data_IF_534083371457
#
_entry.id   IF_534083371457
#
_cell.length_a   1.000
_cell.length_b   1.000
_cell.length_c   1.000
_cell.angle_alpha   90.00
_cell.angle_beta   90.00
_cell.angle_gamma   90.00
#
_symmetry.space_group_name_H-M   'P 1'
#
loop_
_entity.id
_entity.type
_entity.pdbx_description
1 polymer ?
#
# COMPACT_ATOMS: atom_id res chain seq x y z
N UNK A 1 -16.41 -2.67 2.58
CA UNK A 1 -17.23 -1.75 3.51
C UNK A 1 -17.89 -0.65 2.99
N UNK A 2 -17.15 0.57 2.20
CA UNK A 2 -17.29 1.90 1.59
C UNK A 2 -18.24 1.73 0.85
N UNK A 3 -18.39 0.14 -0.21
CA UNK A 3 -19.77 0.34 -1.56
C UNK A 3 -20.77 0.15 -1.06
N UNK A 4 -20.92 -0.51 0.25
CA UNK A 4 -22.26 -0.06 1.14
C UNK A 4 -22.92 1.37 1.54
N UNK A 5 -21.72 1.67 1.54
CA UNK A 5 -22.64 3.27 2.00
C UNK A 5 -22.50 4.28 0.58
N UNK A 6 -22.23 4.31 -0.12
CA UNK A 6 -22.19 5.35 -1.02
C UNK A 6 -23.36 5.42 -2.09
N UNK A 7 -23.73 6.30 -2.19
CA UNK A 7 -25.14 7.12 -2.73
C UNK A 7 -25.15 5.90 -4.02
N UNK A 8 -24.10 6.32 -4.77
CA UNK A 8 -24.00 6.14 -6.62
C UNK A 8 -23.12 4.97 -6.59
N UNK A 9 -23.62 3.50 -7.06
CA UNK A 9 -22.70 2.84 -7.19
C UNK A 9 -22.66 2.34 -8.58
N UNK A 10 -21.08 2.29 -9.00
CA UNK A 10 -20.68 1.76 -10.52
C UNK A 10 -21.01 0.14 -10.68
N UNK A 11 -21.79 -0.41 -11.51
CA UNK A 11 -21.49 -1.56 -12.06
C UNK A 11 -21.52 -1.98 -13.16
N UNK A 12 -20.68 -3.08 -14.16
CA UNK A 12 -20.86 -3.11 -15.63
C UNK A 12 -22.41 -3.73 -15.79
N UNK A 13 -22.90 -3.50 -17.03
CA UNK A 13 -24.08 -3.19 -17.78
C UNK A 13 -24.43 -5.19 -18.31
N UNK A 14 -25.35 -5.30 -18.14
CA UNK A 14 -25.78 -6.55 -18.79
C UNK A 14 -25.37 -6.64 -20.47
N UNK A 15 -25.70 -5.22 -21.04
CA UNK A 15 -24.88 -5.01 -21.86
C UNK A 15 -23.50 -4.07 -22.01
N UNK A 16 -23.42 -3.61 -23.25
CA UNK A 16 -22.25 -3.04 -23.07
C UNK A 16 -21.99 -1.63 -22.34
N UNK A 17 -20.86 -1.26 -21.49
CA UNK A 17 -21.05 0.39 -21.01
C UNK A 17 -21.23 -0.59 -19.81
N UNK A 18 -21.38 1.03 -18.57
CA UNK A 18 -21.04 1.13 -17.42
C UNK A 18 -22.93 1.84 -16.86
N UNK A 19 -23.15 1.00 -14.98
CA UNK A 19 -24.44 1.21 -14.96
C UNK A 19 -24.22 1.95 -13.39
N UNK A 20 -24.98 2.94 -13.14
CA UNK A 20 -24.87 3.81 -12.27
C UNK A 20 -26.65 3.69 -11.49
N UNK A 21 -26.29 3.02 -10.51
CA UNK A 21 -27.41 2.89 -9.45
C UNK A 21 -27.15 3.52 -8.65
N UNK A 22 -28.79 4.04 -7.86
CA UNK A 22 -28.43 4.84 -6.73
C UNK A 22 -29.32 4.16 -5.73
N UNK A 23 -28.40 4.36 -4.09
CA UNK A 23 -28.41 3.34 -3.20
C UNK A 23 -29.50 4.38 -2.35
N UNK A 24 -30.69 3.87 -2.00
CA UNK A 24 -31.44 4.87 -0.57
C UNK A 24 -31.31 3.89 0.60
N UNK A 25 -31.18 4.96 1.69
CA UNK A 25 -30.97 4.67 3.23
C UNK A 25 -31.72 5.54 3.70
N UNK A 26 -32.12 5.42 4.79
CA UNK A 26 -32.94 6.24 5.91
C UNK A 26 -31.79 7.90 6.15
N UNK A 27 -30.63 7.97 6.24
CA UNK A 27 -29.61 8.80 6.20
C UNK A 27 -30.17 10.00 4.45
N UNK A 28 -30.34 9.50 3.75
CA UNK A 28 -30.19 10.17 2.55
C UNK A 28 -31.71 9.76 1.97
N UNK A 29 -32.67 9.30 2.33
CA UNK A 29 -33.92 9.18 1.97
C UNK A 29 -35.06 10.53 1.83
N UNK A 30 -34.53 11.39 2.41
CA UNK A 30 -35.20 12.89 1.91
C UNK A 30 -34.63 13.47 0.97
N UNK A 31 -33.20 13.19 0.19
CA UNK A 31 -32.23 13.85 -0.48
C UNK A 31 -33.21 13.01 -1.73
N UNK A 32 -33.11 11.81 -1.73
CA UNK A 32 -33.62 10.91 -2.96
C UNK A 32 -34.93 10.88 -2.74
N UNK A 33 -36.43 12.13 -2.40
CA UNK A 33 -37.55 12.33 -2.32
C UNK A 33 -38.44 11.51 -1.74
N UNK A 34 -37.74 10.50 -0.79
CA UNK A 34 -38.65 9.95 -0.12
C UNK A 34 -39.23 10.36 0.84
N UNK A 35 -40.65 10.83 0.75
CA UNK A 35 -41.44 11.42 2.13
C UNK A 35 -41.58 10.33 3.14
N UNK A 36 -41.65 11.54 4.86
CA UNK A 36 -41.81 10.01 5.81
C UNK A 36 -43.02 9.27 5.68
N UNK A 37 -44.04 9.96 5.08
CA UNK A 37 -45.42 9.48 4.47
C UNK A 37 -44.76 7.94 3.36
N UNK A 38 -43.75 7.14 3.36
CA UNK A 38 -44.03 6.41 2.43
C UNK A 38 -43.86 6.72 0.79
N UNK A 39 -44.62 8.17 0.68
CA UNK A 39 -44.65 8.55 -0.69
C UNK A 39 -42.92 8.94 -1.44
N UNK A 40 -42.86 9.06 -2.90
CA UNK A 40 -42.33 9.92 -3.56
C UNK A 40 -42.11 10.75 -4.26
N UNK A 41 -41.53 11.97 -3.90
CA UNK A 41 -41.08 13.29 -4.20
C UNK A 41 -40.17 12.92 -5.82
N UNK A 42 -41.47 12.59 -7.06
CA UNK A 42 -40.37 12.71 -8.48
C UNK A 42 -39.90 13.96 -8.81
N UNK A 43 -40.50 15.04 -8.45
CA UNK A 43 -39.37 16.28 -8.98
C UNK A 43 -37.99 15.89 -8.38
N UNK A 44 -37.94 15.89 -6.98
CA UNK A 44 -36.60 15.47 -6.34
C UNK A 44 -35.67 14.62 -7.04
N UNK A 45 -36.34 13.23 -7.05
CA UNK A 45 -35.81 12.14 -7.83
C UNK A 45 -35.09 12.56 -9.10
N UNK A 46 -36.11 13.20 -10.06
CA UNK A 46 -36.04 13.66 -11.44
C UNK A 46 -34.58 14.83 -11.21
N UNK A 47 -34.46 15.51 -10.11
CA UNK A 47 -33.03 16.27 -10.09
C UNK A 47 -31.90 15.54 -9.55
N UNK A 48 -31.82 14.55 -9.17
CA UNK A 48 -31.46 13.94 -8.61
C UNK A 48 -30.17 13.41 -9.57
N UNK A 49 -31.06 11.92 -10.88
CA UNK A 49 -30.78 11.92 -12.00
C UNK A 49 -30.08 12.52 -12.88
N UNK A 50 -31.01 13.70 -13.22
CA UNK A 50 -30.37 14.86 -13.59
C UNK A 50 -28.82 15.65 -13.29
N UNK A 51 -28.82 15.58 -12.03
CA UNK A 51 -27.25 15.72 -11.44
C UNK A 51 -25.96 14.84 -12.12
N UNK A 52 -26.54 13.56 -11.62
CA UNK A 52 -25.80 12.37 -12.12
C UNK A 52 -25.92 12.42 -13.80
N UNK A 53 -26.43 13.12 -14.69
CA UNK A 53 -26.32 12.85 -16.10
C UNK A 53 -25.35 13.59 -16.22
N UNK A 54 -25.93 14.79 -15.34
CA UNK A 54 -24.55 16.52 -15.31
C UNK A 54 -23.11 15.91 -15.06
N UNK A 55 -23.15 15.58 -14.06
CA UNK A 55 -21.44 15.19 -13.81
C UNK A 55 -21.14 14.18 -14.37
N UNK A 56 -21.67 12.92 -15.28
CA UNK A 56 -21.07 12.26 -16.83
C UNK A 56 -20.68 12.90 -17.74
N UNK A 57 -21.81 13.94 -17.98
CA UNK A 57 -21.23 14.73 -19.27
C UNK A 57 -20.33 15.66 -18.64
N UNK A 58 -20.29 16.19 -17.69
CA UNK A 58 -18.87 17.19 -17.77
C UNK A 58 -17.51 15.84 -17.56
N UNK A 59 -17.70 14.71 -17.91
CA UNK A 59 -16.53 14.03 -17.75
C UNK A 59 -16.30 13.76 -19.43
N UNK A 60 -17.64 13.86 -20.46
CA UNK A 60 -17.01 13.97 -21.90
C UNK A 60 -18.33 12.98 -22.13
N UNK A 61 -18.92 12.01 -21.67
CA UNK A 61 -20.36 11.21 -22.15
C UNK A 61 -21.21 11.73 -22.54
N UNK A 62 -21.44 11.53 -23.77
CA UNK A 62 -23.03 12.08 -24.68
C UNK A 62 -23.81 11.15 -24.75
N UNK A 63 -23.48 9.89 -24.78
CA UNK A 63 -24.84 8.75 -24.69
C UNK A 63 -25.20 8.31 -23.55
N UNK A 64 -25.99 9.12 -22.49
CA UNK A 64 -26.39 8.95 -21.28
C UNK A 64 -27.84 8.71 -21.32
N UNK A 65 -27.95 7.51 -20.64
CA UNK A 65 -29.20 6.62 -20.46
C UNK A 65 -29.55 6.86 -19.41
N UNK A 66 -30.97 7.99 -18.61
CA UNK A 66 -31.24 8.20 -17.81
C UNK A 66 -32.52 7.10 -17.66
N UNK A 67 -33.00 6.14 -17.02
CA UNK A 67 -33.92 5.72 -16.21
C UNK A 67 -34.25 5.68 -14.66
N UNK A 68 -35.07 7.14 -14.46
CA UNK A 68 -35.83 7.52 -12.83
C UNK A 68 -36.50 5.95 -12.44
N UNK A 69 -37.25 5.59 -13.37
CA UNK A 69 -38.07 4.89 -12.65
C UNK A 69 -37.83 3.59 -12.12
N UNK A 70 -36.48 3.20 -13.16
CA UNK A 70 -35.45 2.31 -12.93
C UNK A 70 -34.24 1.79 -11.95
N UNK A 71 -34.33 2.97 -11.51
CA UNK A 71 -33.24 3.24 -10.76
C UNK A 71 -32.11 3.69 -10.98
N UNK A 72 -31.82 3.66 -12.36
CA UNK A 72 -30.26 3.64 -12.82
C UNK A 72 -30.12 4.31 -13.93
N UNK A 73 -28.70 4.81 -14.19
CA UNK A 73 -28.22 5.56 -15.56
C UNK A 73 -27.16 4.52 -16.11
N UNK A 74 -27.84 4.25 -17.18
CA UNK A 74 -26.47 3.47 -17.62
C UNK A 74 -25.63 4.59 -19.13
N UNK A 75 -24.62 3.80 -18.83
CA UNK A 75 -23.58 4.99 -20.14
C UNK A 75 -22.92 3.87 -21.05
N UNK A 76 -23.37 3.86 -22.35
CA UNK A 76 -22.97 2.60 -22.90
C UNK A 76 -21.12 2.26 -23.42
N UNK A 77 -21.26 3.44 -23.62
CA UNK A 77 -19.74 4.22 -24.10
C UNK A 77 -18.55 4.06 -23.24
N UNK A 78 -19.30 3.69 -21.72
CA UNK A 78 -18.15 4.00 -20.71
C UNK A 78 -17.27 2.15 -20.43
N UNK A 79 -16.02 2.48 -20.61
CA UNK A 79 -15.34 1.43 -20.26
C UNK A 79 -14.61 1.12 -19.15
N UNK A 80 -14.00 0.02 -18.94
CA UNK A 80 -13.19 -0.19 -17.17
C UNK A 80 -11.77 0.63 -16.67
N UNK A 81 -11.49 1.56 -17.83
CA UNK A 81 -10.86 2.72 -17.85
C UNK A 81 -11.53 3.60 -17.19
N UNK A 82 -13.14 4.16 -17.08
CA UNK A 82 -13.34 4.90 -17.04
C UNK A 82 -13.72 5.17 -15.51
N UNK A 83 -14.12 3.72 -15.05
CA UNK A 83 -14.80 3.62 -13.78
C UNK A 83 -14.00 4.42 -12.78
N UNK A 84 -12.54 4.44 -12.87
CA UNK A 84 -11.96 5.53 -11.92
C UNK A 84 -13.12 6.76 -11.25
N UNK A 85 -12.68 7.37 -13.23
CA UNK A 85 -12.91 8.84 -13.30
C UNK A 85 -14.66 9.25 -12.86
N UNK A 86 -15.54 8.14 -13.17
CA UNK A 86 -17.00 8.54 -13.24
C UNK A 86 -17.23 8.03 -11.73
N UNK A 87 -16.44 7.13 -11.13
CA UNK A 87 -16.40 7.21 -9.19
C UNK A 87 -15.93 8.70 -8.97
N UNK A 88 -14.94 9.13 -8.90
CA UNK A 88 -14.89 9.66 -8.06
C UNK A 88 -15.40 11.24 -8.44
N UNK A 89 -15.71 11.70 -9.69
CA UNK A 89 -17.13 12.37 -10.10
C UNK A 89 -18.85 12.09 -9.44
N UNK A 90 -18.49 10.68 -9.48
CA UNK A 90 -19.44 10.54 -8.43
C UNK A 90 -19.68 10.80 -6.75
N UNK A 91 -18.60 10.35 -6.48
CA UNK A 91 -18.24 10.55 -4.93
C UNK A 91 -18.33 12.29 -4.46
N UNK A 92 -17.73 12.74 -5.49
CA UNK A 92 -18.16 14.46 -5.30
C UNK A 92 -19.54 15.47 -5.49
N UNK A 93 -20.23 14.35 -6.36
CA UNK A 93 -22.00 14.40 -6.39
C UNK A 93 -22.71 14.32 -4.81
N UNK A 94 -22.15 13.25 -4.10
CA UNK A 94 -22.73 12.27 -3.09
C UNK A 94 -22.06 13.55 -1.93
N UNK A 95 -21.26 14.25 -1.82
CA UNK A 95 -20.23 14.93 -0.85
C UNK A 95 -20.96 16.46 -1.01
N UNK A 96 -21.45 17.06 -2.42
CA UNK A 96 -22.26 17.87 -2.94
C UNK A 96 -23.71 17.92 -2.36
N UNK A 97 -24.62 16.55 -2.15
CA UNK A 97 -26.02 16.28 -1.78
C UNK A 97 -26.02 15.54 -0.11
N UNK A 98 -24.92 16.29 0.30
CA UNK A 98 -25.01 16.27 2.13
C UNK A 98 -24.24 15.13 2.79
N UNK A 99 -23.67 13.67 1.57
CA UNK A 99 -22.95 12.28 2.01
C UNK A 99 -21.63 12.08 2.18
N UNK A 100 -21.02 11.82 2.42
CA UNK A 100 -19.62 11.63 2.55
C UNK A 100 -18.61 11.50 1.12
N UNK A 101 -18.70 10.42 0.98
CA UNK A 101 -18.51 10.66 -0.98
C UNK A 101 -16.79 10.14 -0.74
N UNK A 102 -17.12 8.76 0.23
CA UNK A 102 -15.71 8.03 0.03
C UNK A 102 -15.30 6.94 -0.68
N UNK A 103 -14.08 6.72 -0.88
CA UNK A 103 -12.98 5.92 -1.61
C UNK A 103 -13.00 4.75 -0.53
N UNK A 104 -13.00 3.49 -1.10
CA UNK A 104 -12.06 2.48 0.05
C UNK A 104 -10.38 2.79 -0.18
N UNK A 105 -9.92 2.67 0.54
CA UNK A 105 -8.50 3.04 0.76
C UNK A 105 -7.39 1.70 -0.30
N UNK A 106 -6.73 2.17 -1.04
CA UNK A 106 -5.88 1.43 -1.76
C UNK A 106 -5.07 0.75 -0.72
N UNK A 107 -4.17 -0.57 -0.79
CA UNK A 107 -3.69 -1.17 0.33
C UNK A 107 -2.49 -2.02 -0.66
N UNK A 108 -1.17 -1.77 -0.57
CA UNK A 108 0.27 -2.41 -0.62
C UNK A 108 0.24 -3.59 0.44
N UNK A 109 1.15 -4.67 -0.22
CA UNK A 109 1.42 -5.60 0.71
C UNK A 109 2.99 -5.95 0.47
N UNK A 110 3.95 -5.54 1.50
CA UNK A 110 5.27 -5.65 2.14
C UNK A 110 5.53 -7.30 2.59
N UNK A 111 6.44 -7.74 2.48
CA UNK A 111 7.16 -8.87 3.15
C UNK A 111 7.44 -8.36 4.30
N UNK A 112 7.36 -8.68 5.40
CA UNK A 112 8.59 -9.03 6.98
C UNK A 112 9.91 -9.05 6.86
N UNK A 113 9.97 -8.15 7.40
CA UNK A 113 11.95 -8.40 7.62
C UNK A 113 12.13 -9.56 8.49
N UNK A 114 13.17 -10.35 7.87
CA UNK A 114 13.33 -11.06 8.62
C UNK A 114 14.47 -11.01 9.81
N UNK A 115 14.06 -11.85 10.80
CA UNK A 115 15.22 -11.51 11.95
C UNK A 115 16.54 -12.28 12.16
N UNK A 116 17.47 -11.85 12.48
CA UNK A 116 18.70 -12.50 12.88
C UNK A 116 18.85 -13.58 12.98
N UNK A 117 17.96 -14.40 13.31
CA UNK A 117 17.65 -15.98 12.99
C UNK A 117 17.29 -16.55 12.51
N UNK A 118 16.43 -15.91 11.37
CA UNK A 118 15.69 -16.30 10.03
C UNK A 118 14.27 -16.61 10.52
N UNK A 119 13.83 -16.35 11.60
CA UNK A 119 12.36 -16.41 11.79
C UNK A 119 11.68 -14.82 11.51
N UNK A 120 10.53 -14.68 12.51
CA UNK A 120 10.09 -13.34 12.40
C UNK A 120 10.58 -12.22 13.32
N UNK A 121 11.27 -10.79 13.10
CA UNK A 121 12.00 -9.99 13.99
C UNK A 121 11.13 -9.71 15.33
N UNK A 122 11.55 -9.94 16.21
CA UNK A 122 10.86 -8.89 17.54
C UNK A 122 11.69 -8.26 18.18
N UNK A 123 10.96 -7.20 19.15
CA UNK A 123 11.62 -6.25 19.62
C UNK A 123 11.67 -6.97 21.23
N UNK A 124 10.71 -7.68 21.55
CA UNK A 124 10.91 -9.03 22.86
C UNK A 124 11.69 -10.01 22.33
N UNK A 125 12.81 -9.97 21.91
CA UNK A 125 14.13 -11.02 21.90
C UNK A 125 15.26 -9.96 21.16
N UNK A 126 15.71 -9.32 21.84
CA UNK A 126 17.27 -8.31 21.42
C UNK A 126 18.09 -8.92 20.14
N UNK A 127 18.10 -10.45 20.69
CA UNK A 127 19.37 -11.07 19.78
C UNK A 127 18.93 -11.57 18.27
N UNK A 128 17.71 -11.29 18.01
CA UNK A 128 16.68 -11.34 16.61
C UNK A 128 16.96 -10.32 15.90
N UNK A 129 16.48 -9.29 16.64
CA UNK A 129 16.22 -7.73 15.76
C UNK A 129 17.54 -6.59 16.24
N UNK A 130 17.84 -6.23 14.99
CA UNK A 130 18.93 -5.22 15.06
C UNK A 130 18.20 -3.80 15.11
N UNK A 131 18.35 -3.53 15.96
CA UNK A 131 17.73 -1.94 16.40
C UNK A 131 18.61 -0.84 16.16
N UNK A 132 17.66 0.24 15.50
CA UNK A 132 18.42 1.48 14.69
C UNK A 132 19.33 2.50 15.69
N UNK A 133 18.76 2.24 17.32
CA UNK A 133 20.40 2.73 18.62
C UNK A 133 21.21 1.76 18.75
N UNK A 134 21.52 0.56 18.29
CA UNK A 134 22.41 -0.09 18.49
C UNK A 134 23.71 0.46 18.08
N UNK A 135 24.68 0.07 18.89
CA UNK A 135 26.10 0.47 18.33
C UNK A 135 26.92 -0.69 17.28
N UNK A 136 27.83 0.25 16.76
CA UNK A 136 28.09 0.17 15.69
C UNK A 136 28.96 -1.09 15.81
N UNK A 137 29.38 -1.98 16.84
CA UNK A 137 29.98 -3.04 17.38
C UNK A 137 29.03 -4.63 17.75
N UNK A 138 27.82 -3.85 18.08
CA UNK A 138 26.44 -4.59 18.41
C UNK A 138 26.12 -5.02 17.46
N UNK A 139 25.69 -3.93 16.31
CA UNK A 139 25.51 -3.95 14.75
C UNK A 139 26.28 -5.51 13.93
N UNK A 140 27.51 -5.31 14.51
CA UNK A 140 28.57 -6.20 13.35
C UNK A 140 28.21 -7.53 14.43
N UNK A 141 28.25 -7.56 15.57
CA UNK A 141 28.20 -9.23 16.28
C UNK A 141 27.09 -9.50 16.06
N UNK A 142 26.15 -8.77 15.94
CA UNK A 142 24.77 -9.62 15.36
C UNK A 142 25.00 -9.97 14.15
N UNK A 143 25.05 -9.58 12.99
CA UNK A 143 24.86 -9.89 11.57
C UNK A 143 26.29 -11.15 11.23
N UNK A 144 27.22 -11.09 11.76
CA UNK A 144 27.99 -12.04 12.38
C UNK A 144 27.84 -13.56 12.36
N UNK A 145 26.44 -12.89 13.34
CA UNK A 145 25.57 -14.12 14.07
C UNK A 145 24.19 -14.66 13.21
N UNK A 146 23.37 -13.96 12.23
CA UNK A 146 23.36 -13.96 11.31
C UNK A 146 22.52 -15.45 11.23
N UNK A 147 21.29 -15.99 10.89
CA UNK A 147 21.13 -17.04 9.94
C UNK A 147 21.97 -17.10 8.36
N UNK A 148 22.90 -18.05 7.94
CA UNK A 148 23.40 -18.10 7.02
C UNK A 148 22.51 -19.74 6.31
N UNK A 149 21.76 -19.13 4.68
CA UNK A 149 21.62 -19.98 3.47
C UNK A 149 22.86 -20.43 3.08
N UNK A 150 24.29 -20.45 3.54
CA UNK A 150 25.56 -20.98 3.02
C UNK A 150 25.73 -22.63 3.85
N UNK A 151 26.53 -23.23 2.82
CA UNK A 151 26.62 -24.52 3.81
C UNK A 151 27.54 -24.57 4.73
N UNK A 152 27.42 -25.69 5.39
CA UNK A 152 28.10 -26.03 7.07
C UNK A 152 29.53 -25.87 6.88
N UNK A 153 30.16 -26.63 5.43
CA UNK A 153 31.82 -27.06 5.34
C UNK A 153 32.08 -25.73 4.12
N UNK A 154 33.25 -25.06 4.25
CA UNK A 154 33.88 -24.23 2.88
C UNK A 154 33.87 -25.33 2.31
N UNK A 155 34.26 -26.32 1.67
CA UNK A 155 34.17 -27.35 0.94
C UNK A 155 33.21 -27.68 0.23
N UNK A 156 31.84 -27.90 1.23
CA UNK A 156 30.26 -28.11 0.74
C UNK A 156 29.90 -26.80 -0.14
N UNK A 157 30.33 -25.67 0.19
CA UNK A 157 29.89 -24.65 -0.28
C UNK A 157 30.50 -23.70 -1.55
N UNK A 158 31.62 -24.28 -1.39
CA UNK A 158 32.38 -24.18 -2.79
C UNK A 158 31.80 -25.00 -3.84
N UNK A 159 31.42 -26.95 -3.47
CA UNK A 159 31.09 -27.17 -4.53
C UNK A 159 28.85 -26.77 -4.75
N UNK A 160 28.18 -26.75 -3.65
CA UNK A 160 26.71 -26.99 -4.01
C UNK A 160 26.24 -25.34 -3.77
N UNK A 161 27.55 -24.27 -3.71
CA UNK A 161 26.42 -22.80 -3.07
C UNK A 161 25.67 -22.63 -2.10
N UNK A 162 25.83 -21.36 -1.80
CA UNK A 162 24.72 -20.72 -0.72
C UNK A 162 22.68 -20.49 -1.75
N UNK A 163 22.01 -20.62 -0.68
CA UNK A 163 20.82 -20.12 -0.99
C UNK A 163 20.71 -18.52 -0.19
N UNK A 164 20.20 -17.74 -1.61
CA UNK A 164 20.54 -16.06 -0.83
C UNK A 164 18.92 -15.82 -0.45
N UNK A 165 18.22 -16.99 -1.00
CA UNK A 165 16.88 -16.22 -1.19
C UNK A 165 16.41 -16.87 0.71
N UNK A 166 17.12 -17.21 1.55
CA UNK A 166 17.30 -17.91 3.20
C UNK A 166 18.06 -17.23 3.92
N UNK A 167 19.27 -16.87 3.08
CA UNK A 167 20.49 -15.67 3.90
C UNK A 167 20.11 -14.72 4.58
N UNK A 168 20.23 -14.51 5.97
CA UNK A 168 19.29 -13.17 6.28
C UNK A 168 20.81 -11.97 5.98
N UNK A 169 21.67 -12.18 5.67
CA UNK A 169 22.65 -10.70 5.45
C UNK A 169 22.53 -10.75 3.92
N UNK A 170 21.80 -10.89 3.20
CA UNK A 170 21.52 -10.92 1.62
C UNK A 170 20.49 -9.98 2.04
N UNK A 171 19.38 -10.75 2.61
CA UNK A 171 18.55 -10.11 2.68
C UNK A 171 18.02 -8.87 3.10
N UNK A 172 19.15 -8.70 4.19
CA UNK A 172 19.52 -7.51 4.69
C UNK A 172 20.21 -6.23 3.87
N UNK A 173 21.20 -6.88 3.44
CA UNK A 173 21.47 -5.82 1.84
C UNK A 173 20.28 -5.35 0.90
N UNK A 174 19.70 -6.48 0.39
CA UNK A 174 18.99 -6.34 -0.68
C UNK A 174 17.82 -5.09 -0.08
N UNK A 175 17.04 -5.13 1.61
CA UNK A 175 16.05 -4.29 2.01
C UNK A 175 16.49 -3.53 2.37
N UNK A 176 17.77 -2.81 2.63
CA UNK A 176 18.08 -2.27 3.65
C UNK A 176 19.15 -1.44 3.29
N UNK A 177 20.08 -1.86 2.64
CA UNK A 177 21.89 -0.99 3.05
C UNK A 177 22.42 -1.11 1.71
N UNK A 178 21.85 -1.79 0.45
CA UNK A 178 22.18 -1.74 -0.62
C UNK A 178 20.91 -1.29 -1.42
N UNK A 179 21.54 0.04 -2.55
CA UNK A 179 20.28 0.22 -3.25
C UNK A 179 21.14 -0.14 -5.18
N UNK A 180 21.80 -0.76 -5.07
CA UNK A 180 22.44 -0.79 -6.61
C UNK A 180 22.03 -2.36 -7.05
N UNK A 181 20.94 -2.60 -7.36
CA UNK A 181 20.18 -3.91 -8.25
C UNK A 181 21.34 -4.72 -8.81
N UNK A 182 22.54 -3.83 -9.43
CA UNK A 182 23.15 -4.78 -10.67
C UNK A 182 24.10 -5.54 -9.18
N UNK A 183 24.43 -4.64 -8.32
CA UNK A 183 26.07 -5.69 -7.30
C UNK A 183 25.08 -6.55 -6.68
N UNK A 184 23.64 -6.18 -6.01
CA UNK A 184 22.93 -7.20 -5.29
C UNK A 184 23.17 -8.43 -6.52
N UNK A 185 22.68 -8.40 -7.47
CA UNK A 185 22.69 -9.42 -8.85
C UNK A 185 23.67 -10.16 -8.95
N UNK A 186 24.84 -9.71 -8.81
CA UNK A 186 25.95 -10.17 -8.91
C UNK A 186 26.95 -10.85 -7.59
N UNK A 187 26.45 -10.34 -6.55
CA UNK A 187 26.45 -11.03 -5.15
C UNK A 187 25.30 -12.16 -4.89
N UNK A 188 24.40 -12.42 -5.30
CA UNK A 188 23.50 -13.42 -5.42
C UNK A 188 23.61 -14.41 -6.36
N UNK A 189 24.32 -14.42 -7.95
CA UNK A 189 24.64 -15.22 -9.09
C UNK A 189 26.10 -16.01 -7.70
N UNK A 190 26.83 -15.13 -7.16
CA UNK A 190 28.27 -15.43 -7.01
C UNK A 190 27.97 -16.13 -5.47
N UNK A 191 27.13 -15.95 -4.94
CA UNK A 191 26.92 -17.16 -3.58
C UNK A 191 26.15 -18.36 -4.15
N UNK A 192 25.57 -18.34 -4.97
CA UNK A 192 24.60 -19.37 -5.71
C UNK A 192 25.88 -20.48 -6.50
N UNK A 193 26.48 -19.61 -6.91
CA UNK A 193 27.98 -20.46 -7.28
C UNK A 193 28.95 -20.66 -6.40
N UNK A 194 28.87 -20.67 -5.30
CA UNK A 194 29.63 -20.80 -4.18
C UNK A 194 30.67 -19.66 -4.15
N UNK A 195 31.21 -19.26 -5.15
CA UNK A 195 31.99 -18.07 -5.57
C UNK A 195 32.30 -17.49 -4.46
N UNK A 196 30.82 -16.43 -3.71
CA UNK A 196 30.89 -15.96 -2.90
C UNK A 196 31.45 -16.69 -1.32
N UNK A 197 31.50 -16.73 -0.27
CA UNK A 197 31.60 -17.78 1.45
C UNK A 197 30.22 -16.98 2.62
N UNK A 198 29.73 -17.87 2.73
CA UNK A 198 28.96 -16.98 3.90
C UNK A 198 29.67 -16.27 4.84
N UNK A 199 30.46 -16.39 5.20
CA UNK A 199 31.43 -15.34 6.00
C UNK A 199 31.94 -14.04 5.45
N UNK A 200 31.80 -14.23 3.58
CA UNK A 200 31.97 -12.72 2.82
C UNK A 200 30.95 -12.09 2.57
N UNK A 201 29.94 -12.64 2.81
CA UNK A 201 28.43 -11.94 2.67
C UNK A 201 28.04 -11.47 3.77
N UNK A 202 28.23 -11.89 4.45
CA UNK A 202 28.36 -11.44 6.11
C UNK A 202 29.24 -10.40 6.25
N UNK A 203 30.84 -10.44 6.10
CA UNK A 203 30.88 -8.84 5.81
C UNK A 203 30.88 -7.83 5.25
N UNK A 204 30.50 -8.07 4.01
CA UNK A 204 29.56 -7.08 2.96
C UNK A 204 28.48 -6.70 3.51
N UNK A 205 27.66 -7.42 4.10
CA UNK A 205 26.45 -7.06 4.71
C UNK A 205 27.20 -6.28 6.48
N UNK A 206 28.17 -6.37 7.25
CA UNK A 206 28.17 -5.40 7.72
C UNK A 206 28.82 -3.82 6.82
N UNK A 207 30.04 -4.39 6.11
CA UNK A 207 30.17 -2.75 6.25
C UNK A 207 29.31 -2.24 5.45
N UNK A 208 28.52 -2.28 4.81
CA UNK A 208 27.16 -1.55 4.07
C UNK A 208 25.91 -1.24 5.27
N UNK A 209 25.82 -1.71 6.37
CA UNK A 209 25.30 -1.63 7.23
C UNK A 209 25.41 -0.71 8.68
N UNK A 210 27.30 -1.11 8.46
CA UNK A 210 28.03 0.08 9.69
C UNK A 210 27.73 1.68 9.05
N UNK A 211 27.75 1.74 7.39
CA UNK A 211 27.81 2.68 6.91
C UNK A 211 26.21 3.25 7.11
N UNK A 212 25.45 2.76 6.73
CA UNK A 212 24.29 3.28 6.86
C UNK A 212 23.62 3.54 8.10
N UNK A 213 24.19 2.80 8.82
CA UNK A 213 23.82 3.21 10.88
C UNK A 213 24.92 4.26 11.09
N UNK A 214 25.63 4.46 10.81
CA UNK A 214 26.43 5.83 11.00
C UNK A 214 26.07 6.89 10.61
N UNK A 215 25.33 6.92 9.31
CA UNK A 215 24.65 8.10 8.57
C UNK A 215 23.25 8.43 9.12
N UNK A 216 22.61 7.12 9.91
CA UNK A 216 21.32 7.62 10.77
C UNK A 216 21.88 7.84 11.88
N UNK A 217 23.15 7.56 12.86
CA UNK A 217 23.04 8.20 13.77
C UNK A 217 23.61 9.71 13.71
N UNK A 218 24.25 10.13 13.01
CA UNK A 218 24.93 11.28 12.79
C UNK A 218 23.64 12.09 12.11
N UNK A 219 22.63 11.73 12.01
CA UNK A 219 21.34 12.46 10.81
C UNK A 219 20.43 12.55 12.30
N UNK A 220 20.26 11.48 12.98
CA UNK A 220 19.23 11.80 14.15
C UNK A 220 19.96 12.70 15.38
N UNK A 221 21.09 12.47 15.58
CA UNK A 221 21.97 14.01 16.47
C UNK A 221 21.63 14.83 15.74
N UNK A 222 21.86 15.62 14.88
CA UNK A 222 21.96 17.03 14.27
C UNK A 222 19.96 17.39 14.15
N UNK A 223 19.34 16.08 13.98
CA UNK A 223 17.75 16.85 14.74
C UNK A 223 17.31 16.93 15.61
N UNK A 224 17.71 15.94 16.48
CA UNK A 224 17.09 15.66 17.69
C UNK A 224 16.15 17.03 18.55
N UNK A 225 17.11 17.99 18.24
CA UNK A 225 16.38 19.41 18.91
C UNK A 225 15.37 19.92 18.32
N UNK A 226 14.85 19.17 17.09
CA UNK A 226 13.81 19.72 16.63
C UNK A 226 12.63 18.95 16.82
N UNK A 227 12.75 17.86 17.40
CA UNK A 227 11.61 16.81 18.27
C UNK A 227 10.55 18.18 18.28
N UNK A 228 10.67 18.77 19.06
CA UNK A 228 9.39 20.09 19.50
C UNK A 228 8.75 20.74 18.69
N UNK A 229 9.45 20.98 17.29
CA UNK A 229 8.28 21.52 15.84
C UNK A 229 7.58 20.51 15.45
N UNK A 230 7.90 19.40 15.29
CA UNK A 230 7.38 18.05 15.05
C UNK A 230 5.86 17.86 15.91
N UNK A 231 5.70 18.48 16.80
CA UNK A 231 4.63 17.60 17.90
C UNK A 231 3.99 19.04 18.07
N UNK A 232 2.60 19.05 17.97
CA UNK A 232 1.51 19.78 18.25
C UNK A 232 1.82 19.96 19.55
N UNK A 233 1.20 21.35 20.53
CA UNK A 233 1.25 21.82 21.92
C UNK A 233 0.37 21.14 22.64
N UNK A 234 -0.39 20.53 22.23
CA UNK A 234 -1.18 19.69 23.11
C UNK A 234 -1.39 17.94 23.01
N UNK A 235 0.26 17.64 22.24
CA UNK A 235 0.27 16.16 22.08
C UNK A 235 1.27 15.35 23.32
N UNK A 236 1.30 16.40 24.53
CA UNK A 236 1.77 15.96 25.71
C UNK A 236 0.94 15.72 26.72
#
# INVERSE_FOLDING_TARGET
MAAKTNWFNLRDASSRGLLVSLSVHDENAAVFGQLPNGRVDKAKVAAVFDAVVAALTDLGFSDIMSSPKQGHVHVPSATQRDKHGIRHALLRLERRLGGLGLMAPASTYHHFAVGMTGDKMSSSQPKTTLFLGDDLAAVEKKIKRAFSGGQPTVEEHRRFGGNPDIDVAYQYMMYFFEEDDNYLAEINASFRAGKLLAGEMKQLCVERATQWMSNLHEMRDQTAHLVNDFLAEDSR
#
